data_IF_128563550497
#
_entry.id   IF_128563550497
#
_cell.length_a   1.000
_cell.length_b   1.000
_cell.length_c   1.000
_cell.angle_alpha   90.00
_cell.angle_beta   90.00
_cell.angle_gamma   90.00
#
_symmetry.space_group_name_H-M   'P 1'
#
loop_
_entity.id
_entity.type
_entity.pdbx_description
1 polymer ?
#
# COMPACT_ATOMS: atom_id res chain seq x y z
N UNK A 1 -0.70 12.58 -6.41
CA UNK A 1 0.39 12.42 -5.90
C UNK A 1 1.23 11.30 -5.92
N UNK A 2 2.46 10.72 -6.27
CA UNK A 2 3.45 10.23 -6.49
C UNK A 2 4.75 10.00 -5.43
N UNK A 3 4.90 8.84 -4.75
CA UNK A 3 6.34 8.50 -3.95
C UNK A 3 7.03 7.81 -4.49
N UNK A 4 8.48 8.00 -4.49
CA UNK A 4 9.42 7.07 -5.04
C UNK A 4 10.07 6.40 -3.56
N UNK A 5 9.61 5.51 -3.59
CA UNK A 5 10.24 4.43 -2.15
C UNK A 5 10.86 3.37 -2.24
N UNK A 6 11.64 2.59 -1.63
CA UNK A 6 11.48 1.18 -1.04
C UNK A 6 10.06 0.93 -0.14
N UNK A 7 9.61 -0.10 -0.34
CA UNK A 7 9.00 -1.02 -0.07
C UNK A 7 8.68 -2.63 0.54
N UNK A 8 8.75 -2.60 1.34
CA UNK A 8 8.01 -3.67 1.83
C UNK A 8 6.39 -4.48 2.37
N UNK A 9 5.77 -5.33 1.61
CA UNK A 9 4.78 -5.54 1.86
C UNK A 9 4.39 -6.91 2.58
N UNK A 10 4.03 -7.34 3.83
CA UNK A 10 4.56 -8.30 5.19
C UNK A 10 3.06 -8.54 5.41
N UNK A 11 2.57 -9.96 5.19
CA UNK A 11 1.52 -10.48 5.84
C UNK A 11 1.45 -10.92 6.61
N UNK A 12 0.25 -10.91 7.53
CA UNK A 12 0.38 -10.92 8.89
C UNK A 12 -0.11 -12.65 9.08
N UNK A 13 -0.51 -12.95 8.55
CA UNK A 13 -0.48 -14.39 8.39
C UNK A 13 0.96 -15.42 8.13
N UNK A 14 1.81 -14.52 7.82
CA UNK A 14 3.08 -15.82 7.39
C UNK A 14 3.77 -16.14 8.84
N UNK A 15 3.44 -15.59 10.00
CA UNK A 15 3.80 -16.12 11.27
C UNK A 15 3.75 -17.55 11.90
N UNK A 16 1.90 -17.35 11.64
CA UNK A 16 1.06 -18.00 11.84
C UNK A 16 1.59 -19.73 11.31
N UNK A 17 1.99 -19.32 9.73
CA UNK A 17 2.24 -20.06 9.36
C UNK A 17 3.64 -20.58 9.10
N UNK A 18 4.46 -20.46 10.12
CA UNK A 18 5.83 -20.85 9.82
C UNK A 18 6.48 -20.16 9.22
N UNK A 19 6.54 -19.51 8.49
CA UNK A 19 7.11 -18.25 7.56
C UNK A 19 7.27 -17.05 7.89
N UNK A 20 8.40 -16.70 7.35
CA UNK A 20 9.00 -14.83 7.35
C UNK A 20 8.87 -14.40 6.59
N UNK A 21 9.58 -13.12 6.48
CA UNK A 21 9.25 -12.39 4.99
C UNK A 21 10.61 -12.51 4.73
N UNK A 22 10.89 -12.98 3.43
CA UNK A 22 12.50 -13.25 3.40
C UNK A 22 13.00 -12.05 1.99
N UNK A 23 11.87 -10.90 1.84
CA UNK A 23 11.70 -10.10 1.19
C UNK A 23 12.76 -8.33 1.67
N UNK A 24 13.50 -8.36 0.92
CA UNK A 24 13.76 -7.02 0.49
C UNK A 24 13.29 -5.83 0.68
N UNK A 25 13.51 -4.89 0.52
CA UNK A 25 12.38 -3.77 0.12
C UNK A 25 12.23 -3.26 -1.02
N UNK A 26 11.27 -3.14 -2.14
CA UNK A 26 11.61 -3.10 -3.79
C UNK A 26 11.28 -1.30 -3.84
N UNK A 27 12.13 -0.89 -4.71
CA UNK A 27 11.59 0.01 -5.48
C UNK A 27 10.23 0.32 -5.75
N UNK A 28 9.95 0.96 -5.32
CA UNK A 28 8.35 0.99 -5.75
C UNK A 28 7.79 2.77 -6.19
N UNK A 29 6.91 3.10 -6.72
CA UNK A 29 6.35 3.91 -6.89
C UNK A 29 4.94 4.14 -6.17
N UNK A 30 4.96 4.63 -4.97
CA UNK A 30 3.60 4.93 -4.41
C UNK A 30 2.48 5.71 -5.12
N UNK A 31 1.74 5.27 -5.36
CA UNK A 31 0.59 6.54 -6.41
C UNK A 31 -0.96 6.70 -5.08
N UNK A 32 -1.51 7.60 -4.73
CA UNK A 32 -2.68 7.66 -4.06
C UNK A 32 -3.85 8.12 -5.26
N UNK A 33 -4.63 7.31 -5.34
CA UNK A 33 -5.87 7.14 -6.58
C UNK A 33 -7.32 7.18 -6.27
N UNK A 34 -8.05 7.29 -7.15
CA UNK A 34 -9.41 7.13 -6.68
C UNK A 34 -9.85 6.30 -7.46
N UNK A 35 -10.65 5.12 -6.93
CA UNK A 35 -11.07 3.54 -7.64
C UNK A 35 -11.99 4.22 -8.61
N UNK A 36 -11.90 3.79 -9.65
CA UNK A 36 -12.35 3.96 -11.32
C UNK A 36 -13.66 2.81 -11.41
N UNK A 37 -14.53 3.08 -11.88
CA UNK A 37 -15.73 2.35 -11.78
C UNK A 37 -15.39 0.78 -12.17
N UNK A 38 -14.53 0.81 -13.39
CA UNK A 38 -14.14 -0.75 -13.95
C UNK A 38 -12.85 -1.37 -13.11
N UNK A 39 -12.75 -0.84 -12.33
CA UNK A 39 -11.46 -1.49 -11.12
C UNK A 39 -12.02 -2.07 -10.33
N UNK A 40 -12.86 -2.81 -9.89
CA UNK A 40 -13.76 -3.50 -9.07
C UNK A 40 -13.06 -4.48 -8.26
N UNK A 41 -12.40 -4.20 -7.21
CA UNK A 41 -12.06 -5.72 -6.43
C UNK A 41 -13.32 -6.12 -5.94
N UNK A 42 -14.17 -5.59 -5.54
CA UNK A 42 -15.53 -5.73 -4.80
C UNK A 42 -16.70 -5.59 -5.06
N UNK A 43 -17.92 -6.15 -5.14
CA UNK A 43 -19.19 -5.78 -6.02
C UNK A 43 -19.55 -4.68 -4.82
N UNK A 44 -19.64 -3.49 -4.87
CA UNK A 44 -20.01 -2.52 -3.84
C UNK A 44 -21.94 -2.89 -4.02
N UNK A 45 -22.78 -2.23 -2.85
CA UNK A 45 -23.96 -2.47 -3.17
C UNK A 45 -23.99 -0.97 -3.95
N UNK A 46 -24.53 -0.65 -4.97
CA UNK A 46 -25.16 0.62 -6.06
C UNK A 46 -24.82 1.91 -4.57
N UNK A 47 -23.85 2.10 -4.35
CA UNK A 47 -24.13 3.44 -4.23
C UNK A 47 -24.94 4.72 -4.91
N UNK A 48 -24.87 5.76 -4.17
CA UNK A 48 -25.48 6.84 -4.82
C UNK A 48 -25.04 8.00 -5.50
N UNK A 49 -25.41 8.24 -7.45
CA UNK A 49 -24.29 9.12 -7.71
C UNK A 49 -24.16 10.29 -7.07
N UNK A 50 -23.01 10.10 -6.61
CA UNK A 50 -22.09 11.44 -5.95
C UNK A 50 -21.89 11.40 -5.37
N UNK A 51 -21.59 10.10 -4.45
CA UNK A 51 -20.57 9.92 -3.23
C UNK A 51 -18.79 9.93 -3.50
N UNK A 52 -18.38 10.83 -2.54
CA UNK A 52 -16.75 10.40 -3.08
C UNK A 52 -16.20 9.03 -3.19
N UNK A 53 -15.41 8.45 -4.04
CA UNK A 53 -14.84 7.61 -4.40
C UNK A 53 -13.78 6.69 -3.66
N UNK A 54 -13.95 5.60 -3.56
CA UNK A 54 -12.66 5.23 -2.00
C UNK A 54 -11.40 5.74 -2.18
N UNK A 55 -10.71 6.19 -1.32
CA UNK A 55 -9.41 6.36 -1.89
C UNK A 55 -8.36 5.05 -1.99
N UNK A 56 -7.76 4.42 -2.59
CA UNK A 56 -6.95 3.67 -3.02
C UNK A 56 -5.27 4.04 -2.75
N UNK A 57 -4.56 2.90 -2.71
CA UNK A 57 -2.97 2.85 -2.71
C UNK A 57 -2.92 2.11 -3.52
N UNK A 58 -2.05 2.58 -4.56
CA UNK A 58 -1.30 1.93 -5.84
C UNK A 58 0.06 1.79 -5.09
N UNK A 59 0.93 0.73 -5.77
CA UNK A 59 2.32 0.53 -5.35
C UNK A 59 2.97 -0.38 -6.73
N UNK A 60 3.24 0.45 -7.38
CA UNK A 60 3.32 0.39 -8.74
C UNK A 60 5.48 -0.13 -8.68
N UNK A 61 5.85 -1.05 -8.95
CA UNK A 61 7.85 -1.56 -9.05
C UNK A 61 7.53 -1.27 -10.93
N UNK A 62 9.32 -1.49 -11.11
CA UNK A 62 9.46 -1.62 -12.21
C UNK A 62 9.31 -2.69 -13.33
N UNK A 63 9.37 -3.92 -12.51
CA UNK A 63 9.17 -4.87 -12.68
C UNK A 63 7.31 -5.16 -13.19
N UNK A 64 6.77 -4.75 -11.98
CA UNK A 64 4.84 -4.72 -12.14
C UNK A 64 4.76 -3.28 -12.25
N UNK A 65 4.86 -2.71 -13.80
CA UNK A 65 3.94 -1.23 -14.17
C UNK A 65 2.28 -1.03 -13.40
N UNK A 66 1.74 -2.38 -13.82
CA UNK A 66 -0.09 -2.05 -13.48
C UNK A 66 -0.02 -1.94 -11.87
N UNK A 67 1.02 -2.48 -11.16
CA UNK A 67 0.88 -2.36 -9.51
C UNK A 67 -0.09 -3.27 -8.72
N UNK A 68 -0.10 -3.41 -7.87
CA UNK A 68 -0.47 -3.82 -6.58
C UNK A 68 -2.01 -2.65 -5.85
N UNK A 69 -3.26 -2.43 -5.67
CA UNK A 69 -4.30 -1.97 -5.10
C UNK A 69 -4.62 -2.30 -3.87
N UNK A 70 -4.44 -1.26 -2.77
CA UNK A 70 -5.16 -1.70 -1.63
C UNK A 70 -6.30 -0.14 -1.44
N UNK A 71 -7.57 -0.35 -0.82
CA UNK A 71 -8.42 0.15 -0.37
C UNK A 71 -8.02 0.46 0.74
N UNK A 72 -8.10 2.11 0.68
CA UNK A 72 -7.63 3.09 2.20
C UNK A 72 -9.33 3.09 2.77
N UNK A 73 -10.28 3.16 2.49
CA UNK A 73 -11.33 3.89 3.24
C UNK A 73 -11.86 2.38 3.98
N UNK A 74 -11.67 2.94 5.55
CA UNK A 74 -12.04 2.03 6.39
C UNK A 74 -11.65 0.57 6.71
N UNK A 75 -10.46 0.83 5.59
CA UNK A 75 -9.54 -0.29 5.96
C UNK A 75 -8.50 -0.31 6.49
N UNK A 76 -7.60 1.01 6.62
CA UNK A 76 -6.86 1.57 7.87
C UNK A 76 -7.47 0.99 9.14
N UNK A 77 -6.35 0.10 9.40
CA UNK A 77 -6.31 -0.72 11.11
C UNK A 77 -5.22 0.43 11.76
N UNK A 78 -4.01 0.80 11.37
CA UNK A 78 -3.43 1.53 12.11
C UNK A 78 -2.42 2.35 11.13
N UNK A 79 -1.87 3.69 11.08
CA UNK A 79 -0.61 4.25 10.71
C UNK A 79 0.64 4.47 11.81
N UNK A 80 1.67 4.07 11.67
CA UNK A 80 2.68 4.17 12.43
C UNK A 80 3.65 4.88 11.56
N UNK A 81 4.07 6.27 12.24
CA UNK A 81 5.01 7.39 11.48
C UNK A 81 6.01 7.63 12.53
N UNK A 82 6.15 6.36 13.25
CA UNK A 82 7.04 6.78 14.47
C UNK A 82 9.14 7.21 13.94
N UNK A 83 8.93 6.62 12.68
CA UNK A 83 10.02 7.34 11.59
C UNK A 83 10.07 8.29 10.47
N UNK A 84 9.35 9.55 10.63
CA UNK A 84 9.03 10.33 9.73
C UNK A 84 10.71 11.17 9.99
N UNK A 85 11.13 10.81 11.29
CA UNK A 85 12.44 11.95 10.90
C UNK A 85 13.60 10.91 10.12
N UNK A 86 13.46 9.80 10.04
CA UNK A 86 13.99 8.55 9.53
C UNK A 86 13.68 8.01 8.07
N UNK A 87 12.80 8.86 7.88
CA UNK A 87 11.94 8.50 6.65
C UNK A 87 11.24 7.31 6.42
N UNK A 88 10.65 6.61 7.23
CA UNK A 88 9.85 5.60 7.42
C UNK A 88 8.48 5.39 7.31
N UNK A 89 7.55 4.55 7.02
CA UNK A 89 6.04 4.35 7.41
C UNK A 89 5.95 3.08 7.44
N UNK A 90 4.68 2.76 8.12
CA UNK A 90 4.16 0.98 7.95
C UNK A 90 2.49 1.98 8.11
N UNK A 91 1.79 1.39 7.16
CA UNK A 91 0.09 1.33 6.58
C UNK A 91 0.14 -0.26 7.21
N UNK A 92 -1.12 -0.22 8.40
CA UNK A 92 -1.36 -1.56 8.44
C UNK A 92 -2.91 -1.85 8.03
N UNK A 93 -3.21 -2.75 7.22
CA UNK A 93 -5.04 -3.06 6.81
C UNK A 93 -5.59 -3.89 7.22
N UNK A 94 -6.76 -3.77 7.19
CA UNK A 94 -7.64 -4.68 7.84
C UNK A 94 -7.87 -5.70 6.88
N UNK A 95 -7.64 -5.43 5.30
CA UNK A 95 -7.94 -6.66 4.26
C UNK A 95 -7.42 -6.32 3.22
N UNK A 96 -6.82 -6.99 2.93
CA UNK A 96 -6.01 -8.06 3.29
C UNK A 96 -4.93 -7.73 4.29
N UNK A 97 -4.96 -8.64 5.42
CA UNK A 97 -4.34 -8.71 6.66
C UNK A 97 -3.18 -8.02 6.51
N UNK A 98 -2.29 -7.07 5.93
CA UNK A 98 -0.84 -6.51 5.42
C UNK A 98 -0.19 -5.59 6.32
N UNK A 99 0.66 -5.38 6.49
CA UNK A 99 1.64 -4.38 6.73
C UNK A 99 2.60 -3.92 6.02
N UNK A 100 2.11 -2.49 5.10
CA UNK A 100 2.99 -1.82 4.16
C UNK A 100 3.93 -0.60 4.61
N UNK A 101 5.15 -1.30 4.51
CA UNK A 101 6.67 -0.77 5.39
C UNK A 101 6.75 -0.09 3.96
N UNK A 102 7.10 1.14 4.45
CA UNK A 102 7.43 2.49 3.47
C UNK A 102 9.00 2.71 4.49
N UNK A 103 9.92 2.93 3.14
CA UNK A 103 11.27 3.32 3.45
C UNK A 103 11.78 4.48 2.39
N UNK A 104 12.15 5.60 2.68
CA UNK A 104 13.25 6.90 1.67
C UNK A 104 13.53 5.93 1.40
N UNK A 105 13.83 5.98 -0.09
CA UNK A 105 14.71 5.99 -0.97
C UNK A 105 16.07 6.20 -0.55
N UNK A 106 16.85 5.49 -0.55
CA UNK A 106 18.22 6.43 -0.32
C UNK A 106 19.21 6.03 -1.34
N UNK A 107 18.84 7.75 -2.42
CA UNK A 107 19.30 7.83 -3.37
C UNK A 107 20.62 8.25 -3.15
N UNK A 108 21.66 7.48 -3.41
CA UNK A 108 23.44 7.48 -3.46
C UNK A 108 22.82 8.62 -4.51
N UNK A 109 23.36 9.92 -4.18
CA UNK A 109 24.05 10.99 -5.27
C UNK A 109 25.31 10.22 -5.55
N UNK A 110 25.39 9.75 -6.94
CA UNK A 110 26.56 9.61 -8.20
C UNK A 110 26.68 10.91 -8.77
#
# INVERSE_FOLDING_TARGET
MKLHCEVEVISRHLPALGLRNRGKGVRAILSLCQQTPGSQLRPRARGEPGSPRPACLLISTMKDKRGTRYELKENIEQFFTKFADEGKATIRLKEPPVDICLSKDSIWLS
#
